data_IF_139421204693
#
_entry.id   IF_139421204693
#
_cell.length_a   1.000
_cell.length_b   1.000
_cell.length_c   1.000
_cell.angle_alpha   90.00
_cell.angle_beta   90.00
_cell.angle_gamma   90.00
#
_symmetry.space_group_name_H-M   'P 1'
#
loop_
_entity.id
_entity.type
_entity.pdbx_description
1 polymer ?
#
# COMPACT_ATOMS: atom_id res chain seq x y z
N UNK A 1 -15.76 33.69 -15.86
CA UNK A 1 -15.34 31.95 -16.32
C UNK A 1 -16.19 31.48 -17.09
N UNK A 2 -15.47 30.72 -18.15
CA UNK A 2 -16.47 30.72 -19.52
C UNK A 2 -17.61 29.14 -19.04
N UNK A 3 -18.59 29.69 -19.66
CA UNK A 3 -19.81 28.73 -19.35
C UNK A 3 -19.22 26.74 -20.20
N UNK A 4 -18.46 27.52 -20.77
CA UNK A 4 -17.93 25.89 -21.02
C UNK A 4 -16.77 25.07 -19.91
N UNK A 5 -16.49 25.98 -18.91
CA UNK A 5 -15.71 25.31 -18.03
C UNK A 5 -16.16 25.13 -16.54
N UNK A 6 -17.11 25.36 -16.76
CA UNK A 6 -18.24 25.21 -15.90
C UNK A 6 -19.09 23.62 -16.07
N UNK A 7 -19.26 23.70 -17.16
CA UNK A 7 -19.91 22.41 -18.20
C UNK A 7 -18.88 21.12 -18.10
N UNK A 8 -17.53 21.36 -18.35
CA UNK A 8 -16.59 20.33 -17.94
C UNK A 8 -16.17 19.14 -16.71
N UNK A 9 -16.22 20.34 -15.79
CA UNK A 9 -15.81 20.57 -15.05
C UNK A 9 -17.27 19.31 -13.88
N UNK A 10 -18.34 19.79 -14.61
CA UNK A 10 -19.55 19.14 -14.05
C UNK A 10 -19.63 17.39 -14.87
N UNK A 11 -19.19 17.51 -15.66
CA UNK A 11 -18.80 16.25 -16.22
C UNK A 11 -17.66 15.65 -16.34
N UNK A 12 -16.67 15.83 -15.36
CA UNK A 12 -15.91 15.18 -15.09
C UNK A 12 -16.39 14.76 -13.17
N UNK A 13 -17.02 15.26 -12.63
CA UNK A 13 -17.54 15.08 -11.10
C UNK A 13 -19.12 13.89 -11.60
N UNK A 14 -19.75 13.99 -12.54
CA UNK A 14 -20.37 12.89 -13.14
C UNK A 14 -19.92 12.03 -13.74
N UNK A 15 -18.78 11.97 -14.21
CA UNK A 15 -18.39 10.65 -14.77
C UNK A 15 -17.54 9.93 -13.35
N UNK A 16 -16.79 10.80 -12.80
CA UNK A 16 -16.38 9.92 -11.32
C UNK A 16 -17.62 9.37 -10.48
N UNK A 17 -19.05 9.53 -9.98
CA UNK A 17 -19.59 9.50 -9.60
C UNK A 17 -20.01 7.84 -10.46
N UNK A 18 -20.17 8.04 -11.77
CA UNK A 18 -20.38 7.07 -12.50
C UNK A 18 -19.67 6.01 -12.51
N UNK A 19 -18.16 6.54 -11.95
CA UNK A 19 -16.85 5.11 -12.26
C UNK A 19 -17.13 4.98 -10.58
N UNK A 20 -17.22 5.42 -9.14
CA UNK A 20 -17.45 5.20 -8.20
C UNK A 20 -18.74 4.06 -8.18
N UNK A 21 -20.07 4.37 -8.96
CA UNK A 21 -21.20 3.53 -9.13
C UNK A 21 -20.58 1.92 -9.38
N UNK A 22 -20.63 2.10 -10.50
CA UNK A 22 -19.75 0.83 -10.94
C UNK A 22 -18.85 -0.22 -9.99
N UNK A 23 -17.60 0.92 -10.06
CA UNK A 23 -16.91 0.23 -9.30
C UNK A 23 -17.48 -0.34 -7.33
N UNK A 24 -18.39 0.18 -7.14
CA UNK A 24 -19.34 -0.26 -6.25
C UNK A 24 -20.09 -1.20 -6.55
N UNK A 25 -20.42 -1.61 -7.73
CA UNK A 25 -21.07 -3.11 -8.12
C UNK A 25 -20.63 -3.87 -7.99
N UNK A 26 -19.45 -3.71 -9.02
CA UNK A 26 -17.95 -4.62 -9.29
C UNK A 26 -17.84 -4.95 -7.87
N UNK A 27 -17.55 -4.52 -6.82
CA UNK A 27 -16.85 -5.24 -5.52
C UNK A 27 -17.86 -5.66 -5.02
N UNK A 28 -18.80 -5.17 -4.50
CA UNK A 28 -20.22 -5.84 -3.95
C UNK A 28 -20.69 -7.43 -4.50
N UNK A 29 -20.80 -7.62 -6.26
CA UNK A 29 -21.32 -8.65 -6.66
C UNK A 29 -20.15 -9.75 -6.31
N UNK A 30 -19.02 -9.86 -5.94
CA UNK A 30 -17.44 -10.32 -5.75
C UNK A 30 -17.49 -10.44 -4.23
N UNK A 31 -18.09 -9.67 -3.64
CA UNK A 31 -18.01 -9.85 -2.03
C UNK A 31 -18.90 -10.60 -1.46
N UNK A 32 -20.24 -10.95 -2.31
CA UNK A 32 -21.44 -11.52 -1.48
C UNK A 32 -20.75 -13.29 -1.64
N UNK A 33 -19.97 -13.72 -2.90
CA UNK A 33 -19.54 -14.89 -2.83
C UNK A 33 -18.53 -15.16 -1.46
N UNK A 34 -18.88 -16.38 -0.90
CA UNK A 34 -17.47 -16.50 0.56
C UNK A 34 -16.33 -17.04 0.03
N UNK A 35 -16.15 -17.90 -0.78
CA UNK A 35 -15.21 -18.73 -1.81
C UNK A 35 -14.30 -17.51 -2.30
N UNK A 36 -12.64 -17.71 -1.63
CA UNK A 36 -11.98 -16.79 -2.17
C UNK A 36 -11.81 -16.82 -3.69
N UNK A 37 -12.22 -15.78 -4.54
CA UNK A 37 -12.23 -15.94 -5.96
C UNK A 37 -10.65 -15.18 -6.67
N UNK A 38 -10.69 -15.61 -7.76
CA UNK A 38 -9.87 -14.69 -8.55
C UNK A 38 -9.82 -13.58 -8.04
N UNK A 39 -11.34 -12.47 -8.08
CA UNK A 39 -10.98 -11.13 -7.75
C UNK A 39 -10.61 -10.78 -6.84
N UNK A 40 -11.43 -11.76 -5.24
CA UNK A 40 -10.95 -11.60 -4.22
C UNK A 40 -8.89 -11.10 -3.76
N UNK A 41 -8.65 -12.26 -4.79
CA UNK A 41 -7.39 -11.80 -4.64
C UNK A 41 -6.61 -10.80 -4.98
N UNK A 42 -7.08 -10.20 -6.35
CA UNK A 42 -6.79 -9.39 -6.88
C UNK A 42 -7.03 -7.72 -6.09
N UNK A 43 -8.16 -7.82 -5.34
CA UNK A 43 -8.83 -7.18 -4.61
C UNK A 43 -7.93 -6.54 -3.18
N UNK A 44 -7.42 -7.76 -2.74
CA UNK A 44 -6.36 -7.98 -1.55
C UNK A 44 -5.03 -7.85 -1.82
N UNK A 45 -4.66 -7.75 -2.92
CA UNK A 45 -3.16 -6.88 -3.54
C UNK A 45 -3.42 -5.81 -3.20
N UNK A 46 -3.90 -5.05 -3.70
CA UNK A 46 -4.44 -3.72 -4.14
C UNK A 46 -3.92 -2.62 -3.14
N UNK A 47 -4.06 -3.13 -1.90
CA UNK A 47 -3.77 -2.07 -0.66
C UNK A 47 -1.99 -2.34 -0.66
N UNK A 48 -1.41 -3.42 -0.92
CA UNK A 48 -0.17 -3.44 -0.78
C UNK A 48 0.96 -2.60 -1.76
N UNK A 49 0.37 -2.25 -2.55
CA UNK A 49 0.70 -0.73 -3.35
C UNK A 49 1.42 0.25 -2.60
N UNK A 50 0.76 0.41 -1.40
CA UNK A 50 0.54 1.31 -0.28
C UNK A 50 2.01 1.49 0.45
N UNK A 51 2.61 -0.21 0.74
CA UNK A 51 3.77 -0.24 1.54
C UNK A 51 4.92 -0.27 0.59
N UNK A 52 4.51 -0.94 -0.71
CA UNK A 52 5.57 -0.82 -1.81
C UNK A 52 5.91 0.30 -2.11
N UNK A 53 5.16 1.17 -2.53
CA UNK A 53 5.91 2.29 -2.68
C UNK A 53 6.26 3.16 -1.28
N UNK A 54 5.68 2.82 -0.59
CA UNK A 54 6.62 4.03 0.75
C UNK A 54 8.17 2.95 0.94
N UNK A 55 8.09 2.21 0.82
CA UNK A 55 9.41 1.43 0.99
C UNK A 55 10.47 2.56 0.41
N UNK A 56 10.16 2.65 -0.98
CA UNK A 56 11.11 3.10 -1.84
C UNK A 56 11.41 4.73 -1.31
N UNK A 57 10.50 5.15 -0.91
CA UNK A 57 10.43 6.58 -0.73
C UNK A 57 11.03 6.67 0.57
N UNK A 58 11.01 6.03 1.75
CA UNK A 58 11.60 6.25 2.95
C UNK A 58 12.70 5.38 3.15
N UNK A 59 13.12 4.00 1.80
CA UNK A 59 14.55 3.81 2.30
C UNK A 59 15.43 3.80 0.82
N UNK A 60 14.26 3.43 -0.37
CA UNK A 60 15.24 3.28 -1.63
C UNK A 60 16.25 4.53 -1.99
N UNK A 61 15.98 5.17 -1.95
CA UNK A 61 16.62 6.21 -2.16
C UNK A 61 18.24 6.96 -2.02
N UNK A 62 18.25 6.18 -0.50
CA UNK A 62 19.73 6.02 -0.06
C UNK A 62 20.43 4.43 -0.41
N UNK A 63 19.76 3.62 -0.78
CA UNK A 63 20.28 1.98 -0.87
C UNK A 63 20.63 1.80 -2.35
N UNK A 64 19.56 2.55 -3.28
CA UNK A 64 19.47 1.81 -4.60
C UNK A 64 20.67 2.43 -5.42
N UNK A 65 21.12 3.48 -4.97
CA UNK A 65 22.00 4.05 -5.38
C UNK A 65 23.46 2.81 -5.38
N UNK A 66 23.54 2.54 -4.59
CA UNK A 66 24.93 1.80 -4.12
C UNK A 66 24.56 0.10 -4.77
N UNK A 67 23.14 0.11 -5.69
CA UNK A 67 23.35 -1.50 -6.23
C UNK A 67 24.12 -1.98 -7.55
N UNK A 68 24.14 -3.03 -8.05
CA UNK A 68 24.58 -3.28 -9.06
C UNK A 68 23.80 -2.50 -10.10
N UNK A 69 23.84 -2.53 -11.02
CA UNK A 69 23.65 -1.67 -12.09
C UNK A 69 22.00 -2.21 -12.98
N UNK A 70 21.85 -3.59 -12.21
CA UNK A 70 20.75 -4.42 -13.08
C UNK A 70 19.91 -3.79 -12.35
N UNK A 71 19.61 -3.49 -10.87
CA UNK A 71 18.49 -3.64 -10.02
C UNK A 71 18.16 -2.07 -10.03
N UNK A 72 19.28 -1.30 -10.57
CA UNK A 72 19.04 0.52 -10.81
C UNK A 72 18.19 0.55 -11.84
N UNK A 73 18.54 -0.28 -13.22
CA UNK A 73 17.46 0.07 -14.41
C UNK A 73 16.36 -0.71 -14.20
N UNK A 74 16.16 -2.03 -13.61
CA UNK A 74 14.70 -2.38 -13.17
C UNK A 74 13.86 -1.13 -12.55
N UNK A 75 14.19 -0.59 -11.13
CA UNK A 75 14.04 0.46 -10.59
C UNK A 75 13.16 1.33 -11.50
N UNK A 76 14.76 2.48 -12.51
CA UNK A 76 14.06 2.84 -13.38
C UNK A 76 12.82 2.98 -14.15
N UNK A 77 13.21 1.56 -15.02
CA UNK A 77 12.47 1.21 -15.72
C UNK A 77 10.74 0.77 -15.64
N UNK A 78 10.74 0.71 -13.80
CA UNK A 78 9.51 0.06 -13.78
C UNK A 78 8.77 0.97 -12.58
N UNK A 79 9.32 1.26 -11.70
CA UNK A 79 9.19 1.85 -10.23
C UNK A 79 9.38 3.42 -10.07
N UNK A 80 10.32 4.04 -10.90
CA UNK A 80 10.98 5.65 -10.83
C UNK A 80 9.42 6.22 -10.79
N UNK A 81 8.47 6.30 -11.88
CA UNK A 81 7.57 7.45 -11.99
C UNK A 81 6.51 7.49 -10.72
N UNK A 82 6.25 5.84 -10.36
CA UNK A 82 5.00 5.99 -9.83
C UNK A 82 5.65 6.65 -8.05
N UNK A 83 6.96 6.04 -8.17
CA UNK A 83 7.81 6.33 -6.69
C UNK A 83 7.82 7.95 -6.70
N UNK A 84 8.36 8.87 -7.79
CA UNK A 84 8.55 9.86 -8.20
C UNK A 84 7.58 10.79 -7.40
N UNK A 85 6.50 10.09 -8.30
CA UNK A 85 5.08 10.59 -8.11
C UNK A 85 4.87 11.03 -6.81
N UNK A 86 4.30 9.40 -6.01
CA UNK A 86 3.88 9.29 -4.91
C UNK A 86 5.18 10.68 -4.04
N UNK A 87 6.14 10.36 -4.22
CA UNK A 87 7.15 11.37 -3.13
C UNK A 87 6.76 13.01 -3.39
N UNK A 88 6.36 13.22 -4.23
CA UNK A 88 6.33 14.93 -4.53
C UNK A 88 5.32 15.06 -3.97
N UNK A 89 3.92 14.26 -3.30
CA UNK A 89 3.01 14.91 -3.34
C UNK A 89 2.59 14.11 -1.63
N UNK A 90 3.14 14.56 -0.16
CA UNK A 90 3.14 13.97 0.58
C UNK A 90 1.66 13.59 1.20
N UNK A 91 0.63 14.12 0.79
CA UNK A 91 -0.57 13.73 1.07
C UNK A 91 -1.27 12.89 0.25
N UNK A 92 -0.75 12.27 -0.68
CA UNK A 92 -1.01 11.17 -1.18
C UNK A 92 -1.25 9.85 -0.04
N UNK A 93 0.22 9.89 1.01
CA UNK A 93 0.05 8.63 1.86
C UNK A 93 -1.39 8.82 2.75
N UNK A 94 -1.46 9.60 3.26
CA UNK A 94 -2.69 10.06 4.16
C UNK A 94 -3.67 9.77 3.35
N UNK A 95 -3.92 10.19 2.16
CA UNK A 95 -5.47 9.92 1.30
C UNK A 95 -5.48 8.77 1.21
N UNK A 96 -4.17 7.58 0.74
CA UNK A 96 -4.21 6.35 0.65
C UNK A 96 -4.64 5.50 1.44
N UNK A 97 -3.85 5.81 2.81
CA UNK A 97 -4.53 5.14 4.24
C UNK A 97 -5.66 5.48 4.64
N UNK A 98 -6.53 6.63 4.48
CA UNK A 98 -7.44 6.88 4.28
C UNK A 98 -8.55 5.94 3.38
N UNK A 99 -8.30 5.81 2.34
CA UNK A 99 -9.14 5.57 1.18
C UNK A 99 -9.08 4.05 1.87
N UNK A 100 -7.99 2.69 1.80
CA UNK A 100 -7.65 2.00 2.38
C UNK A 100 -9.01 1.39 3.34
N UNK A 101 -8.45 2.17 4.67
CA UNK A 101 -9.24 1.90 5.90
C UNK A 101 -10.86 2.65 5.38
N UNK A 102 -11.16 3.72 5.14
CA UNK A 102 -12.51 3.61 4.56
C UNK A 102 -13.53 2.81 3.80
N UNK A 103 -12.78 2.34 2.26
CA UNK A 103 -13.39 1.29 1.72
C UNK A 103 -13.06 -0.05 1.83
N UNK A 104 -12.27 -0.66 2.29
CA UNK A 104 -11.92 -2.11 3.10
C UNK A 104 -12.40 -2.19 4.20
N UNK A 105 -11.86 -1.33 5.46
CA UNK A 105 -11.83 -2.19 6.63
C UNK A 105 -13.21 -1.37 7.64
N UNK A 106 -13.57 -0.28 7.78
CA UNK A 106 -14.61 0.08 8.24
C UNK A 106 -15.95 -1.30 8.88
N UNK A 107 -16.06 -0.78 9.92
CA UNK A 107 -17.43 -1.81 10.46
C UNK A 107 -18.75 -1.97 9.49
N UNK A 108 -19.34 -0.40 9.35
CA UNK A 108 -20.04 0.39 8.64
C UNK A 108 -19.72 0.42 6.83
N UNK A 109 -18.95 -0.91 6.57
CA UNK A 109 -18.20 -0.35 5.30
C UNK A 109 -19.13 0.07 4.05
N UNK A 110 -18.67 1.05 3.01
CA UNK A 110 -19.37 1.24 2.06
C UNK A 110 -19.97 0.20 1.36
N UNK A 111 -18.45 -1.23 1.19
CA UNK A 111 -18.49 -2.01 0.74
C UNK A 111 -18.70 -3.64 1.29
N UNK A 112 -19.01 -4.64 1.22
CA UNK A 112 -19.08 -5.62 1.92
C UNK A 112 -17.92 -6.02 1.17
N UNK A 113 -17.26 -6.37 1.96
CA UNK A 113 -15.87 -7.21 1.86
C UNK A 113 -15.50 -8.51 2.63
N UNK A 114 -14.73 -9.29 1.98
CA UNK A 114 -14.79 -10.85 2.16
C UNK A 114 -13.70 -10.63 3.52
N UNK A 115 -13.45 -11.44 4.71
CA UNK A 115 -12.44 -11.36 5.72
C UNK A 115 -11.02 -11.40 5.50
N UNK A 116 -10.97 -12.02 4.23
CA UNK A 116 -9.68 -11.99 3.32
C UNK A 116 -9.39 -10.67 3.12
N UNK A 117 -10.16 -9.85 2.14
CA UNK A 117 -9.31 -8.56 1.54
C UNK A 117 -9.06 -7.70 2.86
N UNK A 118 -10.29 -7.58 4.09
CA UNK A 118 -9.50 -6.85 5.09
C UNK A 118 -8.82 -7.40 5.95
N UNK A 119 -8.39 -8.45 5.97
CA UNK A 119 -6.87 -9.02 6.83
C UNK A 119 -5.74 -8.43 6.09
N UNK A 120 -5.97 -8.39 4.63
CA UNK A 120 -4.56 -8.47 3.96
C UNK A 120 -4.82 -6.14 3.67
N UNK A 121 -5.69 -5.85 3.31
CA UNK A 121 -6.20 -4.39 3.73
C UNK A 121 -5.84 -4.02 5.28
N UNK A 122 -6.00 -4.54 6.16
CA UNK A 122 -4.96 -4.07 7.73
C UNK A 122 -3.72 -4.51 7.76
N UNK A 123 -3.51 -5.42 7.46
CA UNK A 123 -1.86 -5.96 7.65
C UNK A 123 -0.68 -4.79 6.68
N UNK A 124 -1.76 -4.38 5.30
CA UNK A 124 -0.86 -3.47 4.52
C UNK A 124 -0.76 -2.17 5.59
N UNK A 125 -1.92 -1.28 5.81
CA UNK A 125 -1.85 -0.66 6.61
C UNK A 125 -0.75 -0.64 7.93
N UNK A 126 -0.68 -1.94 8.44
CA UNK A 126 0.01 -1.94 9.70
C UNK A 126 1.44 -2.00 9.74
N UNK A 127 2.20 -2.49 7.90
CA UNK A 127 3.69 -2.51 7.44
C UNK A 127 3.88 -0.98 7.29
N UNK A 128 2.72 -0.18 6.38
CA UNK A 128 3.29 1.41 6.15
C UNK A 128 3.26 2.21 7.69
N UNK A 129 2.36 2.17 8.69
CA UNK A 129 2.73 2.82 9.61
C UNK A 129 3.91 1.92 10.93
N UNK A 130 4.39 1.23 10.91
CA UNK A 130 5.72 0.41 10.90
C UNK A 130 7.05 0.86 10.69
N UNK A 131 7.01 1.15 9.19
CA UNK A 131 7.65 1.54 7.99
C UNK A 131 8.04 2.88 8.42
N UNK A 132 6.71 3.57 8.67
CA UNK A 132 6.95 5.10 9.17
C UNK A 132 7.65 5.48 10.55
N UNK A 133 7.17 4.64 11.22
CA UNK A 133 7.52 4.63 12.31
C UNK A 133 9.54 4.47 12.54
N UNK A 134 9.45 3.64 11.62
CA UNK A 134 11.50 3.39 11.69
C UNK A 134 12.18 4.63 10.77
N UNK A 135 11.38 4.71 9.59
CA UNK A 135 11.65 5.75 9.23
C UNK A 135 11.77 7.92 9.64
N UNK A 136 11.06 7.71 10.48
CA UNK A 136 10.98 8.39 11.34
C UNK A 136 11.88 8.80 12.56
N UNK A 137 12.12 7.30 12.64
CA UNK A 137 13.35 7.23 13.65
C UNK A 137 14.21 7.97 13.49
N UNK A 138 14.93 7.07 12.43
CA UNK A 138 16.04 7.57 11.79
C UNK A 138 16.52 8.90 10.73
N UNK A 139 15.39 9.69 10.87
CA UNK A 139 15.39 10.89 10.87
C UNK A 139 15.79 12.01 11.89
N UNK A 140 15.42 11.00 13.02
CA UNK A 140 15.31 12.12 14.44
C UNK A 140 17.14 11.48 14.84
N UNK A 141 17.53 10.64 14.16
CA UNK A 141 19.06 10.01 14.51
C UNK A 141 20.03 11.54 13.88
N UNK A 142 21.41 11.55 14.33
CA UNK A 142 21.91 13.12 13.78
C UNK A 142 22.94 12.66 12.58
N UNK A 143 22.64 13.78 11.29
CA UNK A 143 22.59 13.36 10.44
C UNK A 143 23.88 12.72 9.86
N UNK A 144 24.97 13.11 10.51
CA UNK A 144 26.17 12.51 10.48
C UNK A 144 26.49 10.80 10.72
N UNK A 145 25.44 10.20 11.38
CA UNK A 145 25.17 8.81 11.58
C UNK A 145 24.51 8.17 10.92
N UNK A 146 23.47 8.84 9.81
CA UNK A 146 22.74 8.22 8.78
C UNK A 146 23.33 8.14 7.49
N UNK A 147 24.58 8.88 7.34
CA UNK A 147 25.37 8.92 6.13
C UNK A 147 26.78 7.74 6.93
N UNK A 148 26.81 7.35 7.74
CA UNK A 148 27.98 6.71 7.90
C UNK A 148 27.50 5.31 7.71
N UNK A 149 28.89 4.52 7.22
CA UNK A 149 28.60 2.83 6.74
C UNK A 149 27.78 1.99 8.13
N UNK A 150 27.00 2.37 9.37
CA UNK A 150 26.38 1.83 10.14
C UNK A 150 25.25 2.22 9.30
N UNK A 151 24.75 3.56 9.10
CA UNK A 151 23.31 4.31 8.95
C UNK A 151 23.02 3.50 7.80
N UNK A 152 23.75 3.22 6.81
CA UNK A 152 23.61 2.68 5.58
C UNK A 152 23.46 1.60 5.46
N UNK A 153 23.76 0.62 6.43
CA UNK A 153 23.99 -0.67 6.56
C UNK A 153 22.37 -0.97 7.15
N UNK A 154 21.86 -0.17 8.03
CA UNK A 154 20.62 -0.42 8.69
C UNK A 154 19.30 0.16 7.72
N UNK A 155 19.66 1.26 6.87
CA UNK A 155 18.62 1.48 6.26
C UNK A 155 18.39 0.85 4.88
N UNK A 156 19.80 0.03 4.55
CA UNK A 156 19.37 -1.38 3.81
C UNK A 156 18.95 -2.37 4.46
N UNK A 157 19.21 -3.02 5.31
CA UNK A 157 18.32 -3.92 6.07
C UNK A 157 17.03 -3.54 6.24
N UNK A 158 16.42 -2.59 6.96
CA UNK A 158 14.98 -1.97 6.89
C UNK A 158 14.27 -1.82 5.56
N UNK A 159 14.90 -1.64 4.36
CA UNK A 159 14.82 -1.59 3.02
C UNK A 159 14.32 -3.13 2.26
N UNK A 160 15.15 -4.05 2.73
CA UNK A 160 15.25 -5.22 2.24
C UNK A 160 14.09 -5.64 3.33
N UNK A 161 13.90 -5.48 4.55
CA UNK A 161 13.27 -6.21 5.42
C UNK A 161 11.62 -5.47 4.97
N UNK A 162 11.31 -4.97 4.75
CA UNK A 162 9.85 -4.30 4.36
C UNK A 162 9.57 -3.94 2.90
N UNK A 163 10.30 -4.99 1.96
CA UNK A 163 10.75 -4.68 0.74
C UNK A 163 10.09 -6.43 0.54
N UNK A 164 10.67 -7.65 1.14
CA UNK A 164 10.20 -8.51 1.55
C UNK A 164 9.28 -9.18 2.15
N UNK A 165 8.35 -8.18 3.28
CA UNK A 165 7.48 -8.50 3.98
C UNK A 165 6.30 -8.10 3.08
N UNK A 166 6.60 -7.25 1.92
CA UNK A 166 5.04 -6.91 0.93
C UNK A 166 5.03 -7.63 0.39
N UNK A 167 6.25 -7.72 -0.45
CA UNK A 167 6.12 -8.80 -1.67
C UNK A 167 5.82 -10.44 -0.97
N UNK A 168 6.81 -10.92 -0.03
CA UNK A 168 5.94 -11.72 0.76
C UNK A 168 4.24 -11.78 0.54
N UNK A 169 4.15 -10.69 1.59
CA UNK A 169 2.21 -10.35 1.40
C UNK A 169 1.42 -10.78 0.07
N UNK A 170 2.24 -9.84 -0.67
CA UNK A 170 1.42 -10.15 -2.37
C UNK A 170 1.53 -11.08 -2.50
N UNK A 171 2.54 -12.14 -2.88
CA UNK A 171 2.42 -13.44 -3.25
C UNK A 171 1.33 -14.08 -2.48
N UNK A 172 1.30 -14.22 -1.40
CA UNK A 172 0.32 -15.02 -0.10
C UNK A 172 -1.28 -14.71 -0.72
N UNK A 173 -1.47 -13.34 -0.98
CA UNK A 173 -2.43 -13.00 -1.31
C UNK A 173 -3.09 -13.58 -2.56
N UNK A 174 -1.88 -13.86 -3.35
CA UNK A 174 -2.14 -14.03 -4.79
C UNK A 174 -2.95 -15.62 -5.08
N UNK A 175 -1.95 -16.24 -3.62
CA UNK A 175 -2.51 -17.53 -3.58
C UNK A 175 -3.90 -18.06 -2.76
N UNK A 176 -4.38 -16.72 -2.18
CA UNK A 176 -5.58 -17.15 -1.44
C UNK A 176 -5.07 -17.61 -0.35
N UNK A 177 -3.75 -17.51 0.41
CA UNK A 177 -3.82 -17.53 1.43
C UNK A 177 -3.34 -16.49 2.74
N UNK A 178 -3.74 -16.24 3.67
CA UNK A 178 -3.39 -15.40 4.50
C UNK A 178 -1.87 -15.11 5.06
N UNK A 179 -1.03 -13.83 4.61
CA UNK A 179 0.61 -13.93 4.88
C UNK A 179 0.74 -14.31 6.65
N UNK A 180 1.80 -14.65 7.04
CA UNK A 180 2.19 -14.85 8.84
C UNK A 180 3.35 -13.99 8.91
N UNK A 181 2.68 -12.87 9.10
CA UNK A 181 4.25 -12.12 9.63
C UNK A 181 3.68 -11.79 10.98
N UNK A 182 4.79 -12.06 11.97
CA UNK A 182 4.76 -12.06 13.42
C UNK A 182 4.83 -10.53 13.91
N UNK A 183 3.72 -10.76 14.89
CA UNK A 183 2.98 -9.38 15.48
C UNK A 183 1.91 -8.96 14.79
N UNK A 184 2.26 -8.20 13.27
CA UNK A 184 1.52 -7.41 12.53
C UNK A 184 0.33 -8.40 11.92
N UNK A 185 0.76 -9.75 11.60
CA UNK A 185 -0.41 -10.74 11.01
C UNK A 185 -1.44 -11.00 12.39
N UNK A 186 -1.00 -10.99 13.67
CA UNK A 186 -1.57 -10.96 15.07
C UNK A 186 -2.78 -10.03 15.24
N UNK A 187 -2.11 -9.04 15.35
CA UNK A 187 -2.96 -7.34 14.87
C UNK A 187 -4.14 -7.48 14.22
N UNK A 188 -3.63 -7.99 12.81
CA UNK A 188 -4.78 -7.77 11.85
C UNK A 188 -5.70 -8.76 12.05
N UNK A 189 -5.60 -10.05 12.62
CA UNK A 189 -6.68 -10.88 12.98
C UNK A 189 -7.44 -10.60 13.66
N UNK A 190 -6.67 -9.95 14.80
CA UNK A 190 -7.70 -9.64 15.97
C UNK A 190 -8.62 -8.61 15.80
N UNK A 191 -8.03 -8.05 14.37
CA UNK A 191 -9.32 -7.15 14.32
C UNK A 191 -10.50 -7.25 13.46
N UNK A 192 -10.15 -8.52 12.69
CA UNK A 192 -11.48 -8.57 11.69
C UNK A 192 -12.14 -10.26 12.03
N UNK A 193 -11.34 -11.16 13.53
CA UNK A 193 -12.15 -12.08 13.63
C UNK A 193 -11.80 -13.43 12.64
N UNK A 194 -10.49 -13.05 12.13
CA UNK A 194 -10.41 -13.93 10.82
C UNK A 194 -9.90 -15.01 11.65
N UNK A 195 -10.56 -16.65 11.44
CA UNK A 195 -10.16 -17.64 11.57
C UNK A 195 -9.63 -18.48 10.90
N UNK A 196 -8.87 -19.40 10.99
CA UNK A 196 -8.05 -20.52 10.05
C UNK A 196 -8.49 -21.97 10.48
#
# INVERSE_FOLDING_TARGET
MNLYFLFLIILMIILFIIIGIIFYRILKFYTEVSKISAVSRLVAVIPYFYPLLQSFVDFGLAVLLKYPSIFVELYKNTLVYPVYFYSSHSWLGTIAFFAIYLLLIRSHNLFPVSKFVKFNALQSILLVLIMTFFSLLLRYLPLGLTETLYGIMICNALFLLFLSMTIYSINKALKGEFAEIPIISEAAKFHTDAKF
#
